data_IF_074887557166
#
_entry.id   IF_074887557166
#
_cell.length_a   1.000
_cell.length_b   1.000
_cell.length_c   1.000
_cell.angle_alpha   90.00
_cell.angle_beta   90.00
_cell.angle_gamma   90.00
#
_symmetry.space_group_name_H-M   'P 1'
#
loop_
_entity.id
_entity.type
_entity.pdbx_description
1 polymer ?
#
# COMPACT_ATOMS: atom_id res chain seq x y z
N UNK A 1 -0.67 14.13 -16.02
CA UNK A 1 -0.46 15.08 -17.00
C UNK A 1 -0.80 15.15 -18.24
N UNK A 2 0.41 13.87 -19.35
CA UNK A 2 0.30 13.46 -20.39
C UNK A 2 -0.59 13.05 -21.19
N UNK A 3 -1.91 12.25 -19.73
CA UNK A 3 -2.95 11.60 -20.56
C UNK A 3 -4.04 12.46 -20.70
N UNK A 4 -4.21 13.63 -20.08
CA UNK A 4 -5.29 14.32 -20.18
C UNK A 4 -5.22 15.66 -21.44
N UNK A 5 -3.96 16.06 -21.79
CA UNK A 5 -3.87 16.76 -23.20
C UNK A 5 -3.68 15.29 -23.98
N UNK A 6 -3.08 14.66 -24.00
CA UNK A 6 -2.79 13.75 -25.26
C UNK A 6 -4.57 13.13 -25.23
N UNK A 7 -5.28 13.27 -24.86
CA UNK A 7 -6.99 12.80 -25.47
C UNK A 7 -7.67 13.61 -25.76
N UNK A 8 -7.44 15.20 -25.13
CA UNK A 8 -8.11 16.21 -25.89
C UNK A 8 -7.59 16.76 -27.24
N UNK A 9 -6.12 16.02 -27.40
CA UNK A 9 -5.03 16.61 -28.57
C UNK A 9 -6.03 15.28 -29.84
N UNK A 10 -6.01 14.11 -29.34
CA UNK A 10 -6.72 13.16 -30.16
C UNK A 10 -8.40 12.89 -30.02
N UNK A 11 -9.10 13.47 -29.51
CA UNK A 11 -10.76 13.41 -29.68
C UNK A 11 -10.54 14.95 -30.62
N UNK A 12 -9.86 16.10 -30.09
CA UNK A 12 -9.63 17.40 -31.01
C UNK A 12 -9.72 16.75 -32.79
N UNK A 13 -8.43 16.25 -32.88
CA UNK A 13 -8.13 15.77 -34.01
C UNK A 13 -9.22 14.58 -35.23
N UNK A 14 -9.89 13.96 -34.04
CA UNK A 14 -11.34 12.94 -34.47
C UNK A 14 -11.95 13.62 -35.09
N UNK A 15 -12.41 15.28 -34.33
CA UNK A 15 -13.01 16.01 -34.27
C UNK A 15 -12.89 16.56 -35.81
N UNK A 16 -11.81 16.86 -35.75
CA UNK A 16 -11.31 17.94 -37.17
C UNK A 16 -11.47 16.96 -38.10
N UNK A 17 -11.24 15.82 -38.30
CA UNK A 17 -11.43 14.69 -39.52
C UNK A 17 -12.69 14.30 -39.73
N UNK A 18 -13.75 14.19 -38.60
CA UNK A 18 -15.25 14.18 -39.27
C UNK A 18 -15.76 15.81 -39.48
N UNK A 19 -15.37 16.73 -39.45
CA UNK A 19 -15.64 18.24 -39.83
C UNK A 19 -15.06 18.76 -41.18
N UNK A 20 -13.88 18.17 -40.97
CA UNK A 20 -12.91 18.58 -42.71
C UNK A 20 -13.47 17.63 -43.75
N UNK A 21 -14.31 16.78 -43.93
CA UNK A 21 -14.34 15.73 -44.73
C UNK A 21 -13.28 14.47 -44.87
N UNK A 22 -12.43 14.43 -44.29
CA UNK A 22 -11.02 13.89 -44.00
C UNK A 22 -11.63 12.44 -43.74
N UNK A 23 -12.88 11.89 -43.08
CA UNK A 23 -13.64 10.75 -43.19
C UNK A 23 -13.59 9.76 -44.28
N UNK A 24 -12.86 9.87 -45.07
CA UNK A 24 -12.60 8.84 -46.48
C UNK A 24 -11.42 8.16 -46.49
N UNK A 25 -9.84 8.40 -45.57
CA UNK A 25 -9.01 7.64 -45.72
C UNK A 25 -8.87 7.13 -44.80
N UNK A 26 -8.67 5.56 -45.08
CA UNK A 26 -8.73 4.38 -44.52
C UNK A 26 -8.01 4.36 -42.96
N UNK A 27 -6.85 4.97 -42.95
CA UNK A 27 -5.70 5.10 -42.00
C UNK A 27 -6.47 6.49 -40.80
N UNK A 28 -7.24 7.40 -41.13
CA UNK A 28 -7.43 8.11 -40.13
C UNK A 28 -8.34 7.00 -38.73
N UNK A 29 -9.76 6.48 -40.06
CA UNK A 29 -10.39 5.78 -38.91
C UNK A 29 -9.96 5.03 -38.46
N UNK A 30 -8.89 4.32 -38.73
CA UNK A 30 -8.08 3.01 -37.34
C UNK A 30 -7.65 4.03 -36.37
N UNK A 31 -7.17 5.20 -36.45
CA UNK A 31 -6.49 5.79 -35.30
C UNK A 31 -7.31 6.67 -34.26
N UNK A 32 -8.95 6.63 -34.73
CA UNK A 32 -9.61 6.95 -34.11
C UNK A 32 -10.64 5.85 -33.61
N UNK A 33 -10.64 4.24 -33.94
CA UNK A 33 -10.95 3.74 -33.19
C UNK A 33 -10.00 2.78 -31.93
N UNK A 34 -8.27 2.96 -32.35
CA UNK A 34 -7.78 2.75 -31.32
C UNK A 34 -7.42 4.12 -29.53
N UNK A 35 -7.79 5.61 -30.78
CA UNK A 35 -8.50 6.51 -29.35
C UNK A 35 -9.40 6.33 -28.11
N UNK A 36 -10.45 5.64 -29.20
CA UNK A 36 -11.42 4.83 -28.35
C UNK A 36 -11.35 3.92 -27.30
N UNK A 37 -10.25 2.93 -28.04
CA UNK A 37 -10.18 1.52 -26.90
C UNK A 37 -8.99 2.47 -26.13
N UNK A 38 -8.43 3.42 -26.19
CA UNK A 38 -7.72 3.96 -25.13
C UNK A 38 -8.43 4.49 -24.05
N UNK A 39 -9.81 5.12 -24.45
CA UNK A 39 -10.67 5.56 -23.51
C UNK A 39 -11.47 4.21 -22.84
N UNK A 40 -11.32 3.03 -23.31
CA UNK A 40 -11.77 2.06 -22.43
C UNK A 40 -10.98 1.70 -21.80
N UNK A 41 -9.63 1.87 -21.83
CA UNK A 41 -8.34 1.53 -20.76
C UNK A 41 -8.61 2.29 -19.70
N UNK A 42 -9.56 2.18 -18.46
CA UNK A 42 -9.92 2.61 -17.44
C UNK A 42 -9.09 3.68 -17.01
N UNK A 43 -8.44 5.30 -16.57
CA UNK A 43 -8.08 5.98 -16.29
C UNK A 43 -8.71 6.01 -14.56
N UNK A 44 -10.11 5.53 -14.63
CA UNK A 44 -10.57 5.45 -13.70
C UNK A 44 -10.41 4.88 -12.49
N UNK A 45 -10.02 3.26 -13.01
CA UNK A 45 -9.36 2.34 -12.07
C UNK A 45 -8.20 3.03 -11.46
N UNK A 46 -6.89 3.23 -12.51
CA UNK A 46 -6.22 3.76 -11.63
C UNK A 46 -6.22 4.97 -10.26
N UNK A 47 -7.24 5.94 -10.58
CA UNK A 47 -7.66 6.46 -9.28
C UNK A 47 -7.99 5.80 -8.38
N UNK A 48 -9.27 5.05 -8.40
CA UNK A 48 -9.77 3.85 -7.90
C UNK A 48 -8.93 3.15 -6.67
N UNK A 49 -7.62 2.99 -7.09
CA UNK A 49 -6.43 1.85 -6.83
C UNK A 49 -5.80 2.76 -5.97
N UNK A 50 -5.93 3.73 -6.36
CA UNK A 50 -5.28 5.14 -4.99
C UNK A 50 -5.82 5.48 -4.06
N UNK A 51 -7.13 5.69 -4.16
CA UNK A 51 -8.16 5.37 -3.42
C UNK A 51 -8.32 4.41 -2.43
N UNK A 52 -8.48 3.85 -2.90
CA UNK A 52 -8.46 1.85 -1.97
C UNK A 52 -6.77 1.97 -0.77
N UNK A 53 -6.45 2.45 -1.73
CA UNK A 53 -4.61 2.37 -0.70
C UNK A 53 -4.86 3.46 0.08
N UNK A 54 -4.99 4.77 0.06
CA UNK A 54 -5.22 5.57 0.96
C UNK A 54 -6.79 4.85 2.24
N UNK A 55 -8.02 4.62 1.83
CA UNK A 55 -8.93 4.11 2.50
C UNK A 55 -8.12 3.15 3.68
N UNK A 56 -7.53 1.85 2.35
CA UNK A 56 -6.57 0.71 4.01
C UNK A 56 -5.87 1.53 4.97
N UNK A 57 -4.80 2.53 3.98
CA UNK A 57 -3.78 3.45 5.14
C UNK A 57 -4.60 3.93 6.21
N UNK A 58 -5.66 4.51 6.39
CA UNK A 58 -6.30 5.17 6.90
C UNK A 58 -7.30 4.00 7.80
N UNK A 59 -7.22 2.85 7.77
CA UNK A 59 -8.08 2.15 8.29
C UNK A 59 -6.57 1.51 9.45
N UNK A 60 -5.66 0.76 8.68
CA UNK A 60 -4.22 0.76 9.60
C UNK A 60 -4.05 1.84 10.99
N UNK A 61 -4.38 3.13 10.63
CA UNK A 61 -3.64 3.95 11.49
C UNK A 61 -5.00 4.24 12.72
N UNK A 62 -5.90 3.65 12.04
CA UNK A 62 -7.43 3.71 13.18
C UNK A 62 -7.41 2.74 14.50
N UNK A 63 -6.62 1.43 14.11
CA UNK A 63 -7.17 0.21 14.70
C UNK A 63 -6.74 0.26 15.84
N UNK A 64 -7.73 -0.08 16.81
CA UNK A 64 -7.52 0.17 18.43
C UNK A 64 -6.15 -0.52 18.80
N UNK A 65 -6.56 -1.95 18.05
CA UNK A 65 -5.35 -3.41 18.34
C UNK A 65 -4.10 -3.14 18.05
N UNK A 66 -3.73 -2.11 17.24
CA UNK A 66 -2.21 -2.13 16.69
C UNK A 66 -1.69 -0.20 17.38
N UNK A 67 -2.02 -0.28 18.20
CA UNK A 67 -1.62 1.16 19.34
C UNK A 67 -1.11 0.53 20.98
N UNK A 68 -0.06 1.23 21.07
CA UNK A 68 0.88 0.67 22.15
C UNK A 68 0.52 1.37 23.66
N UNK A 69 -0.12 0.39 24.02
CA UNK A 69 -0.62 1.28 25.42
C UNK A 69 0.12 1.68 26.73
N UNK A 70 1.91 1.72 26.21
CA UNK A 70 2.80 2.28 27.12
C UNK A 70 3.30 3.00 26.40
N UNK A 71 3.02 3.49 25.13
CA UNK A 71 3.85 4.78 24.20
C UNK A 71 2.60 5.71 23.86
N UNK A 72 1.09 5.47 23.71
CA UNK A 72 0.17 6.05 23.75
C UNK A 72 0.37 5.92 21.94
N UNK A 73 1.45 5.48 21.77
CA UNK A 73 1.81 5.66 19.48
C UNK A 73 1.17 4.32 18.69
N UNK A 74 0.48 4.55 17.85
CA UNK A 74 -0.51 3.41 17.26
C UNK A 74 0.57 3.29 16.16
N UNK A 75 0.21 2.11 15.44
CA UNK A 75 0.87 2.26 13.58
C UNK A 75 0.27 3.08 12.52
N UNK A 76 1.84 3.60 11.84
CA UNK A 76 1.67 4.84 10.80
C UNK A 76 1.85 3.86 9.78
N UNK A 77 0.51 4.38 8.62
CA UNK A 77 1.19 3.73 7.05
C UNK A 77 1.82 4.68 6.51
N UNK A 78 3.35 4.67 6.84
CA UNK A 78 3.82 6.01 5.51
C UNK A 78 3.76 5.68 4.59
N UNK A 79 3.85 4.45 4.01
CA UNK A 79 3.58 4.07 2.11
C UNK A 79 1.99 3.44 2.67
N UNK A 80 1.51 3.92 1.39
CA UNK A 80 0.04 3.85 0.93
C UNK A 80 0.44 2.57 -0.32
N UNK A 81 1.07 2.73 -0.62
CA UNK A 81 1.66 1.84 -2.36
C UNK A 81 2.00 0.16 -2.27
N UNK A 82 2.03 0.12 -1.05
CA UNK A 82 3.00 -0.95 -0.65
C UNK A 82 2.04 -2.01 -0.03
N UNK A 83 0.96 -1.42 0.59
CA UNK A 83 0.01 -2.07 1.77
C UNK A 83 -0.89 -3.16 0.99
N UNK A 84 -1.04 -3.58 -0.55
CA UNK A 84 -1.30 -5.08 -0.78
C UNK A 84 -0.13 -6.20 -1.07
N UNK A 85 1.15 -5.69 -0.69
CA UNK A 85 1.96 -6.25 -0.57
C UNK A 85 2.70 -7.46 0.72
N UNK A 86 1.60 -6.04 1.74
CA UNK A 86 2.34 -6.75 2.78
C UNK A 86 1.38 -7.96 3.23
N UNK A 87 0.03 -7.96 2.37
CA UNK A 87 -0.39 -9.30 2.41
C UNK A 87 0.36 -10.46 1.29
N UNK A 88 1.34 -10.56 0.80
CA UNK A 88 1.99 -11.42 0.41
C UNK A 88 3.31 -11.41 0.72
N UNK A 89 3.52 -11.23 1.71
CA UNK A 89 4.50 -11.59 2.75
C UNK A 89 5.38 -13.05 3.15
N UNK A 90 5.94 -13.87 2.34
CA UNK A 90 5.73 -15.14 2.84
C UNK A 90 7.18 -15.91 3.76
N UNK A 91 8.18 -14.16 4.09
CA UNK A 91 9.38 -14.45 4.46
C UNK A 91 9.87 -12.86 5.81
N UNK A 92 9.42 -13.38 7.20
CA UNK A 92 9.89 -11.65 8.00
C UNK A 92 10.94 -12.37 8.68
N UNK A 93 12.40 -11.53 7.93
CA UNK A 93 13.29 -10.92 8.79
C UNK A 93 13.13 -10.34 9.87
N UNK A 94 13.52 -10.77 11.16
CA UNK A 94 13.30 -9.76 12.83
C UNK A 94 14.51 -9.65 12.80
N UNK A 95 15.26 -8.25 13.47
CA UNK A 95 16.15 -8.29 14.44
C UNK A 95 16.05 -8.72 15.74
N UNK A 96 16.98 -8.89 16.59
CA UNK A 96 17.04 -9.62 18.02
C UNK A 96 16.58 -8.70 18.92
N UNK A 97 17.65 -7.32 19.02
CA UNK A 97 17.70 -6.07 19.97
C UNK A 97 17.02 -5.07 19.67
N UNK A 98 16.01 -4.81 20.38
CA UNK A 98 15.00 -3.85 20.50
C UNK A 98 13.54 -4.42 19.71
N UNK A 99 13.87 -5.39 19.03
CA UNK A 99 12.68 -5.97 18.33
C UNK A 99 12.22 -7.13 19.01
N UNK A 100 12.58 -8.71 19.09
CA UNK A 100 12.47 -9.33 19.82
C UNK A 100 12.68 -9.34 21.29
N UNK A 101 13.34 -8.76 21.70
CA UNK A 101 13.47 -8.57 23.00
C UNK A 101 13.86 -7.14 23.65
N UNK A 102 13.20 -6.82 24.82
CA UNK A 102 13.19 -5.48 25.63
C UNK A 102 14.63 -5.45 25.82
N UNK A 103 15.18 -4.27 26.05
CA UNK A 103 17.11 -4.49 26.35
C UNK A 103 16.99 -4.48 28.33
N UNK A 104 16.34 -5.37 28.67
CA UNK A 104 16.40 -5.48 29.97
C UNK A 104 16.43 -7.10 30.48
N UNK A 105 17.33 -7.22 31.27
CA UNK A 105 18.05 -8.73 31.64
C UNK A 105 17.23 -8.58 33.39
N UNK A 106 16.26 -9.79 33.53
CA UNK A 106 15.40 -10.17 34.62
C UNK A 106 16.68 -11.79 35.10
N UNK A 107 16.74 -11.36 36.26
CA UNK A 107 17.20 -12.87 37.13
C UNK A 107 15.68 -13.69 37.34
N UNK A 108 16.11 -15.19 36.64
CA UNK A 108 14.78 -15.91 36.60
C UNK A 108 14.66 -17.12 37.85
N UNK A 109 16.25 -17.47 37.41
CA UNK A 109 16.39 -18.80 38.42
C UNK A 109 18.17 -18.46 39.05
N UNK A 110 18.46 -19.55 39.95
CA UNK A 110 19.84 -19.80 40.60
C UNK A 110 19.58 -21.12 40.67
N UNK A 111 20.68 -22.06 40.25
CA UNK A 111 21.07 -23.34 40.79
C UNK A 111 22.36 -23.35 41.62
N UNK A 112 22.00 -23.45 43.04
CA UNK A 112 23.56 -23.40 43.90
C UNK A 112 23.50 -25.25 44.42
N UNK A 113 24.42 -26.14 43.64
CA UNK A 113 24.57 -27.38 44.27
C UNK A 113 23.13 -28.08 43.75
N UNK A 114 22.49 -29.09 44.60
CA UNK A 114 21.31 -29.70 44.49
C UNK A 114 20.16 -28.96 44.33
N UNK A 115 20.06 -27.68 44.92
CA UNK A 115 18.84 -26.64 44.57
C UNK A 115 18.67 -25.84 43.89
N UNK A 116 17.65 -25.41 43.16
CA UNK A 116 17.18 -24.76 42.05
C UNK A 116 16.44 -23.64 43.70
N UNK A 117 16.90 -22.60 43.26
CA UNK A 117 15.95 -21.11 43.61
C UNK A 117 15.45 -20.27 42.45
N UNK A 118 13.84 -20.11 42.69
CA UNK A 118 13.07 -19.23 41.76
C UNK A 118 12.06 -20.15 41.92
N UNK A 119 11.56 -19.25 40.70
CA UNK A 119 11.01 -17.73 39.90
C UNK A 119 11.49 -16.83 40.97
N UNK A 120 11.90 -16.00 40.25
CA UNK A 120 12.72 -14.38 40.55
C UNK A 120 11.74 -13.80 39.51
N UNK A 121 10.85 -14.15 38.70
CA UNK A 121 10.47 -13.49 37.99
C UNK A 121 8.88 -13.02 38.11
N UNK A 122 8.69 -11.52 37.98
CA UNK A 122 7.46 -10.97 38.07
C UNK A 122 6.32 -11.96 37.89
N UNK A 123 5.40 -12.28 38.48
CA UNK A 123 3.99 -12.49 38.45
C UNK A 123 3.45 -12.22 36.95
N UNK A 124 2.72 -12.09 36.03
CA UNK A 124 1.77 -11.63 35.01
C UNK A 124 0.55 -11.09 35.89
N UNK A 125 0.79 -9.66 35.60
CA UNK A 125 -0.86 -9.07 36.00
C UNK A 125 -2.33 -9.83 35.30
#
# INVERSE_FOLDING_TARGET
FLNRSVLCIIAGLALASTVFGLASWPHVRILEYFALFYLMMPMTLYISFEMLHLLIGFQIERDPLMRDDATDDGAAARNTSILEELGQVDFLFSDKTGTLTANEMRFAYCAIGSSVLGPFLPQPA
#
